data_IF_530098316991
#
_entry.id   IF_530098316991
#
_cell.length_a   1.000
_cell.length_b   1.000
_cell.length_c   1.000
_cell.angle_alpha   90.00
_cell.angle_beta   90.00
_cell.angle_gamma   90.00
#
_symmetry.space_group_name_H-M   'P 1'
#
loop_
_entity.id
_entity.type
_entity.pdbx_description
1 polymer ?
#
# COMPACT_ATOMS: atom_id res chain seq x y z
N UNK A 1 -28.29 -12.20 26.52
CA UNK A 1 -27.55 -11.25 25.71
C UNK A 1 -27.54 -11.37 24.31
N UNK A 2 -27.85 -10.03 23.78
CA UNK A 2 -27.66 -9.73 22.71
C UNK A 2 -26.75 -9.12 22.24
N UNK A 3 -26.56 -10.37 20.99
CA UNK A 3 -25.34 -10.24 20.01
C UNK A 3 -25.51 -8.82 19.71
N UNK A 4 -24.36 -7.95 19.68
CA UNK A 4 -24.19 -6.47 19.25
C UNK A 4 -24.00 -6.78 17.61
N UNK A 5 -25.23 -6.97 16.87
CA UNK A 5 -25.09 -6.68 15.54
C UNK A 5 -24.00 -5.66 15.14
N UNK A 6 -22.79 -5.28 14.91
CA UNK A 6 -22.15 -4.32 14.65
C UNK A 6 -22.64 -4.02 13.13
N UNK A 7 -23.75 -3.05 12.67
CA UNK A 7 -23.98 -2.46 11.91
C UNK A 7 -22.61 -2.24 11.00
N UNK A 8 -22.26 -2.47 10.10
CA UNK A 8 -21.35 -1.71 9.25
C UNK A 8 -22.17 -1.04 8.34
N UNK A 9 -21.54 -0.28 8.40
CA UNK A 9 -21.74 1.08 7.46
C UNK A 9 -20.68 1.35 6.56
N UNK A 10 -21.22 2.12 5.15
CA UNK A 10 -20.09 2.34 4.06
C UNK A 10 -19.34 2.99 4.35
N UNK A 11 -19.58 4.06 5.65
CA UNK A 11 -18.12 5.05 6.22
C UNK A 11 -17.62 4.09 7.05
N UNK A 12 -17.99 3.35 7.67
CA UNK A 12 -16.72 2.70 8.61
C UNK A 12 -16.11 2.01 8.03
N UNK A 13 -16.55 1.09 6.48
CA UNK A 13 -16.10 -0.05 6.30
C UNK A 13 -15.13 0.76 4.92
N UNK A 14 -15.41 1.82 4.30
CA UNK A 14 -14.58 2.64 4.35
C UNK A 14 -13.44 3.25 4.53
N UNK A 15 -13.76 3.80 5.58
CA UNK A 15 -12.80 4.12 6.73
C UNK A 15 -11.66 2.84 6.84
N UNK A 16 -11.58 1.91 7.20
CA UNK A 16 -10.94 1.01 6.90
C UNK A 16 -9.85 1.19 6.02
N UNK A 17 -10.15 1.06 4.70
CA UNK A 17 -9.41 1.30 3.03
C UNK A 17 -8.62 2.19 3.63
N UNK A 18 -9.20 3.54 4.06
CA UNK A 18 -8.47 4.83 4.42
C UNK A 18 -7.27 4.50 4.97
N UNK A 19 -7.52 3.98 5.99
CA UNK A 19 -7.00 4.01 7.32
C UNK A 19 -5.74 2.66 6.93
N UNK A 20 -5.74 1.57 5.63
CA UNK A 20 -4.90 0.95 5.97
C UNK A 20 -3.81 1.56 4.77
N UNK A 21 -4.66 2.57 3.47
CA UNK A 21 -3.55 3.02 2.91
C UNK A 21 -2.90 4.40 3.89
N UNK A 22 -3.30 5.00 4.56
CA UNK A 22 -2.48 5.89 5.14
C UNK A 22 -1.25 5.16 6.12
N UNK A 23 -1.75 3.92 6.57
CA UNK A 23 -0.14 3.19 6.88
C UNK A 23 0.80 2.85 6.52
N UNK A 24 -0.21 2.19 5.01
CA UNK A 24 1.05 1.96 3.99
C UNK A 24 1.47 2.96 3.43
N UNK A 25 1.01 4.14 3.24
CA UNK A 25 2.13 5.23 2.73
C UNK A 25 2.89 6.00 4.48
N UNK A 26 2.63 5.78 5.46
CA UNK A 26 3.33 6.00 6.27
C UNK A 26 4.83 4.81 6.29
N UNK A 27 4.43 3.96 6.58
CA UNK A 27 5.42 3.06 6.29
C UNK A 27 6.46 3.08 5.21
N UNK A 28 5.53 3.39 3.58
CA UNK A 28 6.67 3.31 2.56
C UNK A 28 7.13 4.37 2.84
N UNK A 29 7.23 6.04 3.26
CA UNK A 29 8.12 6.94 3.99
C UNK A 29 9.21 6.55 4.68
N UNK A 30 8.88 5.45 5.76
CA UNK A 30 9.67 4.96 6.54
C UNK A 30 10.36 3.91 5.89
N UNK A 31 10.67 3.35 4.52
CA UNK A 31 11.00 2.51 4.39
C UNK A 31 11.01 1.10 4.86
N UNK A 32 9.56 0.82 5.56
CA UNK A 32 9.52 -0.55 5.95
C UNK A 32 8.64 -1.79 5.25
N UNK A 33 9.67 -2.14 4.29
CA UNK A 33 8.67 -2.80 3.29
C UNK A 33 8.08 -4.19 3.75
N UNK A 34 8.81 -4.09 4.69
CA UNK A 34 8.10 -6.11 4.89
C UNK A 34 6.90 -5.82 5.71
N UNK A 35 6.55 -4.58 6.44
CA UNK A 35 5.20 -4.56 7.11
C UNK A 35 4.07 -4.26 5.71
N UNK A 36 4.20 -3.04 4.96
CA UNK A 36 3.90 -2.94 3.71
C UNK A 36 3.23 -4.12 3.00
N UNK A 37 4.29 -5.27 2.54
CA UNK A 37 3.20 -6.36 2.31
C UNK A 37 2.50 -6.81 2.70
N UNK A 38 1.91 -7.16 3.97
CA UNK A 38 0.93 -7.52 4.81
C UNK A 38 -0.04 -6.60 4.79
N UNK A 39 -0.01 -5.49 4.78
CA UNK A 39 -1.23 -4.65 4.98
C UNK A 39 -1.47 -4.44 3.71
N UNK A 40 -1.06 -4.38 2.47
CA UNK A 40 -1.06 -4.43 0.64
C UNK A 40 -2.23 -5.42 0.65
N UNK A 41 -2.14 -7.10 1.54
CA UNK A 41 -3.16 -7.70 1.40
C UNK A 41 -3.90 -7.65 1.82
N UNK A 42 -3.99 -6.95 3.27
CA UNK A 42 -5.66 -6.49 3.96
C UNK A 42 -6.21 -5.54 3.73
N UNK A 43 -5.55 -3.95 3.15
CA UNK A 43 -6.27 -3.32 2.33
C UNK A 43 -6.95 -3.94 0.69
N UNK A 44 -6.00 -4.83 0.27
CA UNK A 44 -6.79 -5.47 -1.15
C UNK A 44 -7.87 -6.14 -0.29
N UNK A 45 -8.56 -7.31 0.03
CA UNK A 45 -9.10 -7.59 1.04
C UNK A 45 -10.39 -6.74 1.53
N UNK A 46 -10.03 -5.87 2.44
CA UNK A 46 -11.04 -5.01 2.77
C UNK A 46 -11.79 -4.10 1.66
N UNK A 47 -10.90 -3.42 0.43
CA UNK A 47 -11.45 -2.60 -0.81
C UNK A 47 -12.07 -3.79 -1.16
N UNK A 48 -11.76 -5.30 -1.61
CA UNK A 48 -13.10 -6.35 -2.22
C UNK A 48 -14.18 -6.36 -1.36
N UNK A 49 -14.29 -6.31 0.10
CA UNK A 49 -15.28 -7.02 1.10
C UNK A 49 -15.96 -5.46 0.52
N UNK A 50 -15.42 -4.55 1.17
CA UNK A 50 -16.48 -3.16 0.61
C UNK A 50 -16.89 -2.75 -0.71
N UNK A 51 -16.46 -3.35 -1.78
CA UNK A 51 -17.48 -3.28 -2.69
C UNK A 51 -18.62 -4.72 -3.08
N UNK A 52 -18.30 -5.60 -2.14
CA UNK A 52 -18.78 -6.59 -2.31
C UNK A 52 -20.46 -6.36 -1.33
N UNK A 53 -20.23 -5.26 -0.55
CA UNK A 53 -21.38 -5.02 0.72
C UNK A 53 -21.92 -3.55 0.41
N UNK A 54 -21.06 -2.62 -0.40
CA UNK A 54 -21.49 -1.75 -1.04
C UNK A 54 -21.44 -1.48 -2.35
N UNK A 55 -21.91 -1.83 -3.22
CA UNK A 55 -21.50 -1.71 -4.91
C UNK A 55 -22.09 -0.62 -5.13
N UNK A 56 -21.05 0.03 -6.60
CA UNK A 56 -21.46 1.18 -6.87
C UNK A 56 -22.52 1.31 -7.73
N UNK A 57 -23.66 2.14 -7.07
CA UNK A 57 -24.81 2.43 -7.60
C UNK A 57 -25.41 3.67 -7.52
N UNK A 58 -26.80 3.72 -8.13
CA UNK A 58 -27.15 5.68 -8.13
C UNK A 58 -26.93 5.28 -6.32
N UNK A 59 -27.30 4.53 -5.75
CA UNK A 59 -28.04 5.08 -4.45
C UNK A 59 -26.51 5.42 -3.39
N UNK A 60 -25.06 4.74 -4.08
CA UNK A 60 -23.72 4.94 -3.22
C UNK A 60 -22.63 5.75 -4.58
N UNK A 61 -23.27 6.26 -5.66
CA UNK A 61 -22.66 7.41 -6.37
C UNK A 61 -21.52 8.80 -5.80
N UNK A 62 -22.91 9.29 -4.91
CA UNK A 62 -22.57 10.37 -3.88
C UNK A 62 -21.68 10.24 -3.01
N UNK A 63 -21.61 9.34 -2.38
CA UNK A 63 -20.78 8.74 -1.67
C UNK A 63 -18.97 8.30 -2.13
N UNK A 64 -18.93 7.74 -3.26
CA UNK A 64 -17.85 7.99 -4.41
C UNK A 64 -17.24 8.61 -4.82
N UNK A 65 -18.45 9.85 -5.30
CA UNK A 65 -17.88 10.72 -5.94
C UNK A 65 -16.04 11.09 -6.15
N UNK A 66 -16.26 11.54 -4.96
CA UNK A 66 -14.95 12.38 -4.35
C UNK A 66 -13.68 10.94 -3.83
N UNK A 67 -14.42 10.08 -3.30
CA UNK A 67 -13.28 9.46 -2.24
C UNK A 67 -12.26 8.22 -3.28
N UNK A 68 -13.13 7.78 -4.31
CA UNK A 68 -12.59 6.76 -5.17
C UNK A 68 -11.31 7.99 -5.49
N UNK A 69 -11.47 9.27 -6.25
CA UNK A 69 -10.53 10.27 -7.04
C UNK A 69 -9.20 10.23 -5.79
N UNK A 70 -9.55 10.46 -4.28
CA UNK A 70 -8.78 10.49 -3.19
C UNK A 70 -7.92 9.19 -2.92
N UNK A 71 -8.60 8.26 -3.07
CA UNK A 71 -7.48 6.90 -2.99
C UNK A 71 -7.12 6.79 -4.45
N UNK A 72 -7.36 7.02 -6.23
CA UNK A 72 -6.34 6.79 -6.57
C UNK A 72 -5.24 7.70 -6.30
N UNK A 73 -5.34 8.61 -5.91
CA UNK A 73 -4.07 9.72 -5.88
C UNK A 73 -2.92 9.10 -4.62
N UNK A 74 -3.89 8.60 -3.54
CA UNK A 74 -2.89 8.48 -2.99
C UNK A 74 -1.97 6.71 -3.23
N UNK A 75 -2.63 6.24 -3.93
CA UNK A 75 -2.06 4.91 -4.66
C UNK A 75 -1.17 5.07 -5.76
N UNK A 76 -1.50 6.27 -6.52
CA UNK A 76 -0.59 6.60 -7.09
C UNK A 76 1.21 7.55 -6.48
N UNK A 77 0.68 8.00 -5.28
CA UNK A 77 1.80 8.28 -4.19
C UNK A 77 2.45 7.09 -3.85
N UNK A 78 2.39 6.27 -3.40
CA UNK A 78 2.78 4.62 -3.03
C UNK A 78 3.20 4.34 -4.03
N UNK A 79 2.81 3.94 -5.14
CA UNK A 79 3.38 3.20 -6.05
C UNK A 79 5.08 4.22 -6.64
N UNK A 80 5.14 5.52 -6.49
CA UNK A 80 6.10 6.47 -6.90
C UNK A 80 7.03 6.18 -5.99
N UNK A 81 6.56 6.18 -4.57
CA UNK A 81 7.60 6.07 -3.56
C UNK A 81 8.55 4.69 -3.86
N UNK A 82 7.59 3.20 -4.22
CA UNK A 82 8.04 2.12 -4.15
C UNK A 82 9.25 2.49 -5.38
N UNK A 83 8.58 2.59 -6.16
CA UNK A 83 9.54 2.68 -7.47
C UNK A 83 10.62 3.21 -8.00
N UNK A 84 11.23 4.31 -6.60
CA UNK A 84 11.81 5.38 -6.56
C UNK A 84 12.79 4.42 -6.07
N UNK A 85 12.41 3.66 -4.63
CA UNK A 85 12.83 2.81 -3.73
C UNK A 85 13.58 1.77 -4.55
N UNK A 86 12.89 0.92 -5.51
CA UNK A 86 13.10 0.10 -6.28
C UNK A 86 14.76 0.44 -7.21
N UNK A 87 14.53 1.48 -7.94
CA UNK A 87 15.39 1.77 -8.87
C UNK A 87 16.64 2.47 -7.89
N UNK A 88 16.60 3.20 -6.33
CA UNK A 88 17.64 2.91 -5.91
C UNK A 88 18.35 1.70 -5.16
N UNK A 89 17.53 1.20 -4.83
CA UNK A 89 18.09 -0.75 -4.44
C UNK A 89 18.88 -1.51 -5.71
N UNK A 90 18.42 -1.32 -6.54
CA UNK A 90 18.95 -1.60 -8.34
C UNK A 90 20.44 -0.83 -8.35
N UNK A 91 20.79 0.24 -7.73
CA UNK A 91 21.80 1.12 -8.10
C UNK A 91 22.67 0.70 -6.89
N UNK A 92 22.29 0.72 -6.08
CA UNK A 92 23.26 0.53 -4.97
C UNK A 92 23.54 -1.26 -4.88
N UNK A 93 22.63 -1.98 -5.42
CA UNK A 93 22.84 -3.79 -6.06
C UNK A 93 24.26 -3.64 -6.50
N UNK A 94 24.33 -3.13 -7.84
CA UNK A 94 25.15 -2.80 -9.20
C UNK A 94 26.45 -2.37 -8.34
N UNK A 95 26.36 -1.39 -7.37
CA UNK A 95 27.84 -1.06 -6.76
C UNK A 95 28.24 -1.71 -5.61
N UNK A 96 27.61 -2.27 -5.11
CA UNK A 96 28.44 -3.60 -3.94
C UNK A 96 28.73 -4.36 -4.93
N UNK A 97 28.10 -5.00 -6.40
CA UNK A 97 28.77 -6.05 -6.67
C UNK A 97 30.25 -5.78 -6.92
N UNK A 98 30.30 -4.37 -8.29
CA UNK A 98 31.19 -4.04 -8.19
C UNK A 98 32.46 -3.99 -7.58
N UNK A 99 32.33 -3.27 -6.02
CA UNK A 99 32.82 -3.46 -5.19
C UNK A 99 33.57 -4.88 -4.82
N UNK A 100 32.28 -5.94 -4.54
CA UNK A 100 33.12 -7.32 -4.19
C UNK A 100 33.84 -7.94 -5.13
N UNK A 101 33.56 -7.84 -6.32
CA UNK A 101 35.04 -8.13 -7.56
C UNK A 101 36.13 -7.01 -7.41
N UNK A 102 36.02 -6.25 -7.15
CA UNK A 102 37.32 -4.95 -6.85
C UNK A 102 37.97 -5.63 -5.48
N UNK A 103 37.57 -5.59 -4.22
CA UNK A 103 37.61 -6.70 -3.08
C UNK A 103 38.63 -8.22 -3.83
N UNK A 104 37.95 -8.85 -4.55
CA UNK A 104 38.45 -9.79 -4.93
C UNK A 104 39.59 -9.99 -5.85
N UNK A 105 39.37 -9.06 -6.38
CA UNK A 105 40.95 -8.95 -7.23
C UNK A 105 42.25 -8.53 -6.58
N UNK A 106 42.00 -7.93 -5.65
CA UNK A 106 42.92 -7.18 -4.90
C UNK A 106 43.44 -8.54 -3.89
N UNK A 107 42.50 -9.27 -3.48
CA UNK A 107 43.10 -10.56 -2.47
C UNK A 107 43.98 -11.54 -3.73
N UNK A 108 43.38 -11.45 -4.59
CA UNK A 108 43.94 -12.98 -5.89
C UNK A 108 45.20 -12.70 -6.15
N UNK A 109 45.82 -11.13 -5.92
CA UNK A 109 47.26 -10.35 -6.57
C UNK A 109 48.27 -10.91 -5.67
#
# INVERSE_FOLDING_TARGET
MVRQSNIQTIENSWQRVVDLSQSILQLALEKNWGAISELAIDRHQSVLQHFVTFPVGPETAGFYTHRIDLFLKQEEKIKDIAGQARKKAMKEGVLLQQNRRAVEAYHNS
#
